data_IF_018508252232
#
_entry.id   IF_018508252232
#
_cell.length_a   1.000
_cell.length_b   1.000
_cell.length_c   1.000
_cell.angle_alpha   90.00
_cell.angle_beta   90.00
_cell.angle_gamma   90.00
#
_symmetry.space_group_name_H-M   'P 1'
#
loop_
_entity.id
_entity.type
_entity.pdbx_description
1 polymer ?
#
# COMPACT_ATOMS: atom_id res chain seq x y z
N UNK A 1 27.03 0.18 18.70
CA UNK A 1 26.74 -0.24 17.61
C UNK A 1 25.40 -0.63 18.19
N UNK A 2 24.29 0.33 17.82
CA UNK A 2 22.86 0.12 18.17
C UNK A 2 22.15 1.10 16.80
N UNK A 3 22.04 -0.13 15.63
CA UNK A 3 20.84 0.68 14.83
C UNK A 3 19.21 0.66 15.49
N UNK A 4 19.63 2.34 16.17
CA UNK A 4 18.14 2.34 16.58
C UNK A 4 17.49 3.08 15.27
N UNK A 5 16.26 2.04 15.76
CA UNK A 5 15.02 2.12 15.46
C UNK A 5 14.64 4.03 15.55
N UNK A 6 15.40 5.01 14.82
CA UNK A 6 14.69 6.20 15.72
C UNK A 6 13.83 6.96 15.00
N UNK A 7 12.68 6.81 16.22
CA UNK A 7 11.47 7.15 16.72
C UNK A 7 10.46 7.08 15.63
N UNK A 8 9.53 6.02 16.24
CA UNK A 8 7.99 6.61 15.29
C UNK A 8 7.79 8.34 15.78
N UNK A 9 8.22 9.31 15.34
CA UNK A 9 7.29 10.05 15.89
C UNK A 9 6.15 10.50 14.99
N UNK A 10 5.09 10.14 15.57
CA UNK A 10 3.70 10.26 14.87
C UNK A 10 3.68 11.73 15.08
N UNK A 11 4.00 12.00 14.08
CA UNK A 11 3.70 13.61 13.10
C UNK A 11 2.43 13.48 12.88
N UNK A 12 1.43 14.01 14.16
CA UNK A 12 -0.34 14.74 13.07
C UNK A 12 0.27 15.36 11.95
N UNK A 13 0.19 14.31 11.10
CA UNK A 13 -0.29 14.63 9.75
C UNK A 13 -1.31 15.57 9.48
N UNK A 14 -1.54 16.90 9.43
CA UNK A 14 -2.47 17.92 9.05
C UNK A 14 -3.18 17.13 7.92
N UNK A 15 -4.63 16.59 8.39
CA UNK A 15 -5.25 15.21 8.06
C UNK A 15 -5.83 16.01 6.44
N UNK A 16 -5.77 17.64 6.29
CA UNK A 16 -6.10 18.05 5.27
C UNK A 16 -5.05 18.23 4.04
N UNK A 17 -3.74 18.58 4.70
CA UNK A 17 -2.47 18.39 3.95
C UNK A 17 -2.44 16.87 3.09
N UNK A 18 -2.38 15.78 3.64
CA UNK A 18 -2.14 14.36 3.62
C UNK A 18 -3.57 14.14 2.28
N UNK A 19 -4.73 14.38 2.50
CA UNK A 19 -5.65 14.29 1.47
C UNK A 19 -5.56 14.76 0.27
N UNK A 20 -4.86 16.01 0.54
CA UNK A 20 -4.47 17.02 -1.07
C UNK A 20 -3.56 16.34 -1.78
N UNK A 21 -2.44 15.79 -0.61
CA UNK A 21 -1.46 14.92 -1.51
C UNK A 21 -1.81 13.93 -2.15
N UNK A 22 -2.26 12.77 -1.39
CA UNK A 22 -3.39 11.76 -1.84
C UNK A 22 -4.10 12.03 -3.14
N UNK A 23 -4.96 12.93 -2.86
CA UNK A 23 -6.02 13.41 -4.30
C UNK A 23 -5.26 13.75 -5.46
N UNK A 24 -3.65 14.32 -5.22
CA UNK A 24 -2.73 14.52 -6.05
C UNK A 24 -2.03 13.06 -6.93
N UNK A 25 -1.60 12.47 -6.16
CA UNK A 25 -0.91 11.10 -6.21
C UNK A 25 -2.27 10.35 -6.88
N UNK A 26 -3.47 10.05 -6.83
CA UNK A 26 -4.23 9.42 -7.66
C UNK A 26 -4.48 10.17 -9.00
N UNK A 27 -5.07 11.76 -8.97
CA UNK A 27 -4.70 12.61 -10.21
C UNK A 27 -3.27 11.63 -11.23
N UNK A 28 -2.31 12.23 -10.47
CA UNK A 28 -0.68 11.75 -11.33
C UNK A 28 -1.09 10.13 -11.82
N UNK A 29 -1.65 9.15 -11.18
CA UNK A 29 -1.15 8.11 -11.48
C UNK A 29 -2.06 7.68 -12.27
N UNK A 30 -3.50 7.98 -11.94
CA UNK A 30 -4.91 7.47 -12.73
C UNK A 30 -4.64 7.73 -14.19
N UNK A 31 -4.16 9.01 -14.68
CA UNK A 31 -3.70 9.41 -15.70
C UNK A 31 -2.68 8.80 -16.25
N UNK A 32 -1.72 7.75 -16.20
CA UNK A 32 -0.40 7.46 -16.17
C UNK A 32 -0.92 5.87 -16.80
N UNK A 33 -0.83 5.87 -18.42
CA UNK A 33 -1.30 4.27 -18.91
C UNK A 33 -0.16 3.42 -18.56
N UNK A 34 0.87 3.46 -18.02
CA UNK A 34 1.57 2.91 -17.93
C UNK A 34 1.26 1.47 -16.10
N UNK A 35 0.98 2.96 -15.40
CA UNK A 35 0.35 2.47 -14.29
C UNK A 35 -1.38 1.73 -14.37
N UNK A 36 -1.60 2.55 -15.04
CA UNK A 36 -3.68 1.93 -15.38
C UNK A 36 -3.31 0.48 -15.34
N UNK A 37 -1.96 0.04 -16.78
CA UNK A 37 -2.17 -1.24 -17.40
C UNK A 37 -1.39 -1.85 -16.26
N UNK A 38 -0.87 -1.57 -15.52
CA UNK A 38 0.16 -2.64 -14.30
C UNK A 38 -1.16 -2.77 -13.37
N UNK A 39 -1.84 -1.52 -12.50
CA UNK A 39 -2.87 -2.18 -11.53
C UNK A 39 -4.27 -2.77 -12.24
N UNK A 40 -4.35 -2.40 -13.78
CA UNK A 40 -5.35 -3.95 -14.25
C UNK A 40 -4.93 -5.11 -14.33
N UNK A 41 -3.52 -5.19 -14.20
CA UNK A 41 -3.29 -6.78 -14.61
C UNK A 41 -3.19 -7.52 -13.09
N UNK A 42 -3.13 -6.74 -12.05
CA UNK A 42 -3.14 -6.76 -10.71
C UNK A 42 -4.16 -7.09 -9.72
N UNK A 43 -5.42 -5.99 -10.48
CA UNK A 43 -7.12 -6.52 -9.85
C UNK A 43 -7.37 -7.94 -10.33
N UNK A 44 -8.12 -8.89 -9.77
CA UNK A 44 -9.20 -9.86 -9.53
C UNK A 44 -10.17 -10.16 -9.49
N UNK A 45 -10.71 -9.39 -11.10
CA UNK A 45 -12.35 -9.10 -11.33
C UNK A 45 -13.48 -10.14 -10.85
N UNK A 46 -13.19 -11.58 -11.58
CA UNK A 46 -13.91 -12.70 -11.25
C UNK A 46 -13.55 -13.88 -9.94
N UNK A 47 -14.35 -14.39 -9.59
CA UNK A 47 -13.71 -15.96 -8.57
C UNK A 47 -12.91 -16.60 -9.11
N UNK A 48 -13.12 -16.81 -10.91
CA UNK A 48 -12.19 -17.64 -11.31
C UNK A 48 -11.01 -17.12 -11.37
N UNK A 49 -10.83 -15.82 -11.61
CA UNK A 49 -9.48 -15.49 -11.40
C UNK A 49 -8.37 -15.46 -10.55
N UNK A 50 -9.93 -15.09 -9.19
CA UNK A 50 -8.87 -15.28 -7.50
C UNK A 50 -8.50 -16.75 -7.62
N UNK A 51 -9.36 -17.64 -8.21
CA UNK A 51 -8.83 -19.16 -7.85
C UNK A 51 -7.52 -19.86 -8.47
N UNK A 52 -7.38 -19.44 -9.59
CA UNK A 52 -6.65 -19.20 -10.45
C UNK A 52 -5.16 -19.28 -10.57
N UNK A 53 -4.86 -17.50 -10.12
CA UNK A 53 -3.63 -17.09 -9.56
C UNK A 53 -3.10 -16.71 -8.37
N UNK A 54 -4.13 -16.97 -7.46
CA UNK A 54 -4.05 -17.10 -6.09
C UNK A 54 -3.14 -15.78 -5.40
N UNK A 55 -3.20 -14.50 -6.14
CA UNK A 55 -2.58 -13.31 -5.65
C UNK A 55 -3.28 -12.39 -6.63
N UNK A 56 -2.88 -10.68 -6.00
CA UNK A 56 -3.33 -9.58 -6.62
C UNK A 56 -4.32 -9.26 -5.46
N UNK A 57 -5.06 -8.03 -6.20
CA UNK A 57 -6.12 -7.48 -5.64
C UNK A 57 -7.42 -8.14 -5.94
N UNK A 58 -7.97 -9.12 -4.77
CA UNK A 58 -9.32 -9.60 -5.27
C UNK A 58 -10.72 -8.30 -5.02
N UNK A 59 -11.49 -8.52 -5.84
CA UNK A 59 -12.57 -7.71 -5.81
C UNK A 59 -13.30 -8.21 -4.04
N UNK A 60 -13.06 -9.17 -3.85
CA UNK A 60 -13.62 -9.53 -2.28
C UNK A 60 -12.96 -8.50 -1.33
N UNK A 61 -11.57 -9.26 -1.29
CA UNK A 61 -10.69 -8.17 -0.55
C UNK A 61 -11.08 -6.64 -0.41
N UNK A 62 -11.25 -5.98 -1.40
CA UNK A 62 -11.68 -4.79 -1.59
C UNK A 62 -12.87 -4.25 -1.19
N UNK A 63 -13.60 -4.86 -0.73
CA UNK A 63 -15.28 -4.59 0.05
C UNK A 63 -15.67 -4.71 -1.78
N UNK A 64 -15.51 -5.03 -2.60
CA UNK A 64 -16.82 -4.77 -4.20
C UNK A 64 -17.26 -6.26 -4.27
N UNK A 65 -17.84 -6.33 -5.01
CA UNK A 65 -18.73 -7.79 -5.23
C UNK A 65 -17.67 -8.24 -6.49
N UNK A 66 -17.66 -9.19 -7.20
CA UNK A 66 -17.12 -9.45 -8.15
C UNK A 66 -18.10 -9.09 -9.27
N UNK A 67 -17.77 -9.42 -10.48
CA UNK A 67 -18.18 -9.05 -12.00
C UNK A 67 -17.36 -9.87 -13.11
N UNK A 68 -18.04 -10.38 -13.92
CA UNK A 68 -17.31 -10.61 -15.25
C UNK A 68 -16.17 -10.10 -15.35
N UNK A 69 -15.15 -10.90 -15.69
CA UNK A 69 -13.39 -10.49 -15.69
C UNK A 69 -13.28 -8.86 -17.14
N UNK A 70 -14.31 -9.50 -17.95
CA UNK A 70 -14.32 -8.29 -19.08
C UNK A 70 -15.00 -7.30 -19.08
N UNK A 71 -16.21 -7.66 -17.94
CA UNK A 71 -16.85 -6.39 -17.51
C UNK A 71 -15.76 -5.34 -17.05
N UNK A 72 -15.23 -5.76 -15.65
CA UNK A 72 -14.32 -5.42 -14.67
C UNK A 72 -13.41 -4.54 -15.73
N UNK A 73 -12.63 -4.92 -16.25
CA UNK A 73 -11.40 -4.62 -17.54
C UNK A 73 -12.13 -3.62 -18.34
N UNK A 74 -13.28 -3.76 -18.61
CA UNK A 74 -13.89 -2.80 -19.83
C UNK A 74 -14.23 -1.11 -19.12
N UNK A 75 -14.39 -1.15 -17.58
CA UNK A 75 -15.04 -0.36 -16.76
C UNK A 75 -13.97 0.24 -16.16
N UNK A 76 -12.55 -0.49 -16.19
CA UNK A 76 -11.71 -0.06 -14.83
C UNK A 76 -11.29 0.93 -14.87
N UNK A 77 -11.16 1.81 -15.79
CA UNK A 77 -11.05 3.38 -16.00
C UNK A 77 -11.86 4.07 -15.74
N UNK A 78 -13.20 3.91 -15.69
CA UNK A 78 -14.51 4.36 -15.30
C UNK A 78 -14.70 3.93 -13.76
N UNK A 79 -14.45 2.90 -13.17
CA UNK A 79 -14.72 2.48 -11.71
C UNK A 79 -13.34 3.14 -10.86
N UNK A 80 -12.33 3.08 -11.31
CA UNK A 80 -10.48 3.92 -10.96
C UNK A 80 -11.16 5.71 -11.44
N UNK A 81 -11.62 5.84 -11.41
CA UNK A 81 -11.39 7.52 -12.25
C UNK A 81 -10.72 8.38 -10.51
N UNK A 82 -9.55 9.25 -10.96
CA UNK A 82 -8.96 10.13 -10.01
C UNK A 82 -10.16 10.34 -9.09
N UNK A 83 -11.27 10.80 -9.76
CA UNK A 83 -12.28 11.77 -9.01
C UNK A 83 -12.91 10.70 -7.85
N UNK A 84 -13.33 9.55 -8.14
CA UNK A 84 -13.70 8.56 -7.28
C UNK A 84 -13.21 7.84 -6.22
N UNK A 85 -11.99 7.50 -6.57
CA UNK A 85 -10.85 7.30 -5.27
C UNK A 85 -10.44 8.13 -4.62
N UNK A 86 -10.00 9.75 -5.18
CA UNK A 86 -10.20 10.82 -4.24
C UNK A 86 -10.93 10.89 -3.51
N UNK A 87 -12.49 10.50 -3.54
CA UNK A 87 -13.48 10.45 -2.48
C UNK A 87 -13.44 9.85 -1.45
N UNK A 88 -13.29 8.68 -1.78
CA UNK A 88 -12.75 7.59 -1.85
C UNK A 88 -12.07 6.95 -0.24
N UNK A 89 -10.71 7.77 -0.77
CA UNK A 89 -9.51 7.96 0.00
C UNK A 89 -9.89 9.25 1.15
N UNK A 90 -10.06 10.03 0.59
CA UNK A 90 -10.39 11.33 1.51
C UNK A 90 -11.22 11.17 2.58
N UNK A 91 -12.70 10.06 2.20
CA UNK A 91 -13.66 9.58 3.37
C UNK A 91 -13.04 8.70 4.25
N UNK A 92 -12.19 7.38 3.61
CA UNK A 92 -10.96 6.41 4.36
C UNK A 92 -9.81 7.36 5.37
N UNK A 93 -9.20 8.52 4.89
CA UNK A 93 -8.47 9.13 5.88
C UNK A 93 -9.45 9.72 7.22
N UNK A 94 -10.47 10.73 6.73
CA UNK A 94 -11.59 11.46 7.58
C UNK A 94 -11.82 10.24 8.60
N UNK A 95 -12.39 9.11 8.39
CA UNK A 95 -12.84 8.04 9.23
C UNK A 95 -11.77 7.61 10.01
N UNK A 96 -10.61 7.85 9.21
CA UNK A 96 -9.07 6.84 10.54
C UNK A 96 -8.80 7.74 12.03
N UNK A 97 -8.53 7.07 13.04
CA UNK A 97 -7.97 7.68 13.91
C UNK A 97 -6.84 7.95 14.12
N UNK A 98 -6.21 7.60 13.04
CA UNK A 98 -4.58 8.29 12.35
C UNK A 98 -4.04 8.16 11.39
N UNK A 99 -2.54 9.00 10.97
CA UNK A 99 -2.55 8.52 9.91
C UNK A 99 -0.81 8.43 10.44
N UNK A 100 0.05 7.22 9.65
CA UNK A 100 1.12 7.00 10.11
C UNK A 100 2.58 6.79 9.26
N UNK A 101 3.53 7.60 9.24
CA UNK A 101 4.53 7.65 7.85
C UNK A 101 5.76 6.69 8.78
N UNK A 102 6.18 5.54 7.89
CA UNK A 102 7.34 4.78 8.38
C UNK A 102 8.25 5.77 7.33
N UNK A 103 9.56 6.21 7.82
CA UNK A 103 10.32 7.11 7.21
C UNK A 103 12.19 6.01 7.02
N UNK A 104 13.21 6.28 6.02
CA UNK A 104 14.58 5.59 5.97
C UNK A 104 15.42 7.33 5.89
N UNK A 105 16.53 6.94 6.48
CA UNK A 105 17.61 7.71 6.54
C UNK A 105 18.09 7.68 4.69
N UNK A 106 18.15 6.82 4.17
CA UNK A 106 18.74 6.27 2.66
C UNK A 106 17.42 6.12 1.61
N UNK A 107 17.71 5.90 0.41
CA UNK A 107 16.67 5.31 -0.24
C UNK A 107 17.26 4.45 -1.07
N UNK A 108 17.77 3.33 -0.52
CA UNK A 108 18.42 2.39 -1.19
C UNK A 108 17.63 0.92 -0.88
N UNK A 109 17.92 0.11 -1.72
CA UNK A 109 17.46 -1.56 -1.42
C UNK A 109 17.81 -1.84 0.17
N UNK A 110 18.61 -1.95 0.91
CA UNK A 110 18.91 -1.91 1.89
C UNK A 110 17.63 -1.58 3.11
N UNK A 111 17.33 -0.23 2.75
CA UNK A 111 16.47 0.84 3.66
C UNK A 111 15.48 0.23 3.18
N UNK A 112 14.79 0.09 2.33
CA UNK A 112 13.53 -0.74 1.79
C UNK A 112 12.95 -1.77 2.62
N UNK A 113 14.36 -2.79 2.80
CA UNK A 113 14.62 -4.13 3.21
C UNK A 113 13.96 -3.86 4.74
N UNK A 114 14.77 -3.26 5.54
CA UNK A 114 14.34 -2.47 7.03
C UNK A 114 13.35 -1.66 7.33
N UNK A 115 12.47 -1.31 6.38
CA UNK A 115 11.72 -0.59 6.31
C UNK A 115 10.57 -1.78 6.44
N UNK A 116 11.01 -2.64 4.99
CA UNK A 116 9.76 -3.24 5.52
C UNK A 116 9.43 -4.44 6.59
N UNK A 117 10.65 -4.91 7.08
CA UNK A 117 10.80 -5.23 8.49
C UNK A 117 9.90 -5.04 9.46
N UNK A 118 10.51 -3.81 9.57
CA UNK A 118 9.57 -2.41 10.78
C UNK A 118 8.01 -2.37 10.59
N UNK A 119 8.33 -2.36 9.39
CA UNK A 119 6.38 -2.57 9.06
C UNK A 119 5.72 -3.65 9.13
N UNK A 120 6.28 -4.59 9.24
CA UNK A 120 5.60 -6.18 9.57
C UNK A 120 5.76 -6.17 11.34
N UNK A 121 6.37 -6.01 11.36
CA UNK A 121 6.21 -5.39 13.16
C UNK A 121 4.99 -4.57 13.81
N UNK A 122 4.95 -3.28 13.11
CA UNK A 122 3.99 -2.71 13.39
C UNK A 122 2.60 -3.14 12.97
N UNK A 123 2.53 -4.18 11.69
CA UNK A 123 1.08 -4.44 11.17
C UNK A 123 0.86 -5.30 12.16
N UNK A 124 2.10 -6.01 12.46
CA UNK A 124 1.53 -7.77 14.09
C UNK A 124 1.38 -7.08 15.20
N UNK A 125 1.88 -5.74 15.21
CA UNK A 125 1.52 -5.18 16.88
C UNK A 125 0.20 -4.76 16.46
N UNK A 126 0.19 -3.69 15.51
CA UNK A 126 -1.91 -3.20 15.45
C UNK A 126 -2.33 -4.28 15.47
N UNK A 127 -2.17 -5.50 15.17
CA UNK A 127 -3.68 -6.42 14.80
C UNK A 127 -3.81 -7.22 16.13
N UNK A 128 -2.54 -6.94 16.85
CA UNK A 128 -2.83 -7.64 18.78
C UNK A 128 -3.22 -6.67 19.55
N UNK A 129 -3.62 -5.77 18.99
CA UNK A 129 -4.24 -4.41 19.47
C UNK A 129 -5.90 -4.20 18.74
N UNK A 130 -6.13 -5.02 18.03
CA UNK A 130 -7.36 -5.16 17.21
C UNK A 130 -7.20 -3.71 16.37
N UNK A 131 -6.80 -3.05 15.78
CA UNK A 131 -5.87 -1.90 14.85
C UNK A 131 -5.70 -2.04 13.40
N UNK A 132 -6.50 -2.18 12.81
CA UNK A 132 -6.68 -2.10 11.37
C UNK A 132 -5.58 -1.08 10.93
N UNK A 133 -5.22 -1.06 9.53
CA UNK A 133 -3.98 -0.39 8.77
C UNK A 133 -4.44 -0.56 7.85
N UNK A 134 -4.17 0.42 6.61
CA UNK A 134 -4.27 0.46 5.20
C UNK A 134 -3.69 1.85 4.54
N UNK A 135 -2.37 0.93 3.47
CA UNK A 135 -1.32 1.90 2.43
C UNK A 135 -2.31 3.50 2.20
N UNK A 136 -1.59 3.96 1.83
CA UNK A 136 -2.40 5.47 1.24
C UNK A 136 -0.94 5.98 0.21
N UNK A 137 0.33 5.01 -0.11
CA UNK A 137 1.53 5.53 -0.47
C UNK A 137 1.68 5.92 -1.84
N UNK A 138 0.48 6.53 -2.39
CA UNK A 138 0.75 7.13 -3.68
C UNK A 138 1.39 8.70 -3.44
N UNK A 139 1.49 9.65 -2.41
CA UNK A 139 2.58 10.37 -1.76
C UNK A 139 3.83 9.71 -1.54
N UNK A 140 4.30 9.05 -1.61
CA UNK A 140 5.69 7.62 -1.45
C UNK A 140 6.16 7.54 -2.72
N UNK A 141 4.96 7.45 -3.23
CA UNK A 141 5.39 6.54 -4.79
C UNK A 141 5.92 7.81 -5.97
N UNK A 142 5.17 8.73 -5.81
CA UNK A 142 5.02 9.56 -7.16
C UNK A 142 6.21 10.84 -6.62
N UNK A 143 7.78 10.97 -7.37
CA UNK A 143 8.72 11.71 -6.82
C UNK A 143 8.61 13.21 -6.36
N UNK A 144 7.77 13.85 -6.93
CA UNK A 144 7.37 15.32 -6.45
C UNK A 144 6.43 15.12 -5.35
N UNK A 145 5.61 15.05 -5.35
CA UNK A 145 4.93 14.59 -4.08
C UNK A 145 5.74 13.77 -2.72
N UNK A 146 6.58 12.87 -2.58
CA UNK A 146 7.61 12.49 -2.07
C UNK A 146 8.43 13.45 -1.25
N UNK A 147 8.68 14.50 -2.17
CA UNK A 147 9.75 15.34 -1.99
C UNK A 147 8.68 16.42 -1.09
N UNK A 148 7.29 16.88 -1.25
CA UNK A 148 6.34 17.70 -0.92
C UNK A 148 6.12 16.87 0.35
N UNK A 149 6.06 15.89 0.68
CA UNK A 149 5.47 15.05 2.20
C UNK A 149 6.72 15.03 2.85
N UNK A 150 8.09 15.12 2.42
CA UNK A 150 9.01 15.12 3.22
C UNK A 150 9.46 16.84 3.55
N UNK A 151 9.02 17.50 2.81
CA UNK A 151 9.15 18.92 3.55
C UNK A 151 8.14 19.28 4.38
N UNK A 152 7.06 18.96 4.22
CA UNK A 152 5.89 19.24 5.21
C UNK A 152 5.96 18.21 6.50
N UNK A 153 6.38 17.14 7.00
CA UNK A 153 6.73 16.65 7.60
C UNK A 153 7.99 17.12 8.42
N UNK A 154 8.59 18.13 7.78
CA UNK A 154 9.91 18.74 8.50
C UNK A 154 10.86 17.21 8.24
N UNK A 155 11.13 16.49 7.77
CA UNK A 155 12.10 15.34 7.78
C UNK A 155 14.06 15.16 7.30
N UNK A 156 13.71 16.84 7.12
CA UNK A 156 15.10 16.77 6.76
C UNK A 156 15.29 15.92 5.05
N UNK A 157 16.73 15.03 5.61
CA UNK A 157 17.39 14.09 4.71
C UNK A 157 16.94 12.85 4.48
N UNK A 158 15.52 12.70 5.40
CA UNK A 158 15.06 11.55 5.50
C UNK A 158 14.27 11.11 4.63
N UNK A 159 13.77 10.08 4.31
CA UNK A 159 13.11 9.54 2.98
C UNK A 159 11.31 9.16 3.68
N UNK A 160 10.10 9.95 3.21
CA UNK A 160 8.88 8.84 3.62
C UNK A 160 8.84 7.78 2.61
N UNK A 161 8.50 6.76 3.31
CA UNK A 161 8.84 5.49 2.70
C UNK A 161 7.19 4.67 2.58
N UNK A 162 6.83 4.45 3.37
CA UNK A 162 5.20 3.99 3.36
C UNK A 162 4.32 5.37 4.29
N UNK A 163 2.79 5.67 3.72
CA UNK A 163 1.57 6.37 4.32
C UNK A 163 0.59 5.52 4.71
N UNK A 164 0.01 5.40 5.88
CA UNK A 164 -0.64 4.60 6.32
C UNK A 164 -1.97 5.23 6.71
N UNK A 165 -2.67 4.83 7.29
CA UNK A 165 -3.92 5.17 7.91
C UNK A 165 -3.98 4.11 8.84
N UNK A 166 -4.56 4.02 10.30
CA UNK A 166 -4.91 3.54 11.05
C UNK A 166 -6.19 3.61 11.84
N UNK A 167 -7.04 2.67 12.37
CA UNK A 167 -8.07 2.82 12.80
C UNK A 167 -8.40 1.21 13.71
N UNK A 168 -9.96 1.39 13.53
CA UNK A 168 -10.71 0.85 13.81
C UNK A 168 -11.88 0.45 12.29
N UNK A 169 -11.93 -0.91 11.97
CA UNK A 169 -12.93 -1.36 10.93
C UNK A 169 -13.33 -3.07 11.06
N UNK A 170 -14.63 -2.94 10.30
CA UNK A 170 -15.03 -4.63 9.88
C UNK A 170 -14.32 -5.24 9.32
N UNK A 171 -13.68 -6.36 10.03
CA UNK A 171 -12.64 -7.34 9.11
C UNK A 171 -13.19 -7.43 7.57
N UNK A 172 -12.21 -7.59 6.67
CA UNK A 172 -12.72 -8.32 5.30
C UNK A 172 -11.75 -10.05 4.71
N UNK A 173 -13.00 -9.87 3.96
CA UNK A 173 -12.16 -11.35 3.57
C UNK A 173 -10.77 -11.49 3.36
N UNK A 174 -10.30 -12.87 3.62
CA UNK A 174 -8.67 -12.46 3.77
C UNK A 174 -8.10 -13.03 2.17
N UNK A 175 -7.52 -11.78 1.60
CA UNK A 175 -6.60 -12.15 0.32
C UNK A 175 -6.15 -13.80 -0.09
N UNK A 176 -6.31 -14.13 -0.94
CA UNK A 176 -5.60 -15.06 -1.75
C UNK A 176 -3.92 -15.04 -1.49
N UNK A 177 -3.27 -16.76 -1.25
CA UNK A 177 -1.73 -16.25 -0.84
C UNK A 177 -1.33 -17.93 -2.16
N UNK A 178 -0.59 -17.65 -2.80
CA UNK A 178 0.47 -18.86 -3.75
C UNK A 178 0.92 -19.47 -2.72
N UNK A 179 0.55 -20.66 -2.91
CA UNK A 179 1.24 -22.05 -1.83
C UNK A 179 2.70 -21.79 -1.90
N UNK A 180 3.06 -22.27 -1.06
CA UNK A 180 4.55 -21.73 -0.78
C UNK A 180 5.62 -22.76 -1.79
N UNK A 181 4.93 -24.05 -2.49
CA UNK A 181 5.86 -24.25 -3.72
C UNK A 181 5.96 -24.07 -4.94
N UNK A 182 5.22 -22.87 -5.27
CA UNK A 182 5.25 -21.99 -6.03
C UNK A 182 6.64 -20.81 -5.54
N UNK A 183 6.55 -20.64 -4.56
CA UNK A 183 7.67 -19.23 -3.83
C UNK A 183 9.09 -19.64 -3.48
N UNK A 184 8.84 -21.03 -2.59
CA UNK A 184 10.37 -21.68 -2.56
C UNK A 184 10.87 -22.41 -3.12
N UNK A 185 12.27 -22.09 -3.77
CA UNK A 185 13.00 -23.28 -4.56
C UNK A 185 13.78 -24.15 -3.72
N UNK A 186 13.65 -25.02 -4.00
CA UNK A 186 15.01 -26.40 -3.25
C UNK A 186 16.50 -25.99 -3.40
N UNK A 187 16.88 -25.54 -2.11
CA UNK A 187 18.61 -25.26 -1.85
C UNK A 187 19.05 -26.91 -2.40
N UNK A 188 19.64 -27.31 -3.34
CA UNK A 188 20.66 -27.87 -4.03
C UNK A 188 21.51 -27.66 -3.16
N UNK A 189 22.04 -28.59 -2.07
CA UNK A 189 23.40 -28.37 -1.50
C UNK A 189 24.45 -29.07 -2.85
N UNK A 190 25.11 -27.87 -2.78
CA UNK A 190 26.28 -28.37 -3.45
C UNK A 190 27.56 -29.23 -2.64
N UNK A 191 27.44 -30.61 -3.00
CA UNK A 191 28.17 -32.19 -2.29
C UNK A 191 29.41 -31.78 -2.56
N UNK A 192 30.53 -30.95 -1.69
CA UNK A 192 31.51 -30.75 -2.11
C UNK A 192 31.89 -32.12 -1.85
N UNK A 193 32.73 -32.94 -2.63
CA UNK A 193 33.39 -33.87 -2.49
C UNK A 193 34.97 -33.91 -2.40
#
# INVERSE_FOLDING_TARGET
MQAGIDTVEGCILYRNKSIELVREGNRTQMNNDAFMDEITSWIRFSDSEEESQLDGLTSRAMGRSPAPGWLGRMFMRIFVGAKSQSKTDEKNIRGSSALMVVISEKNDKKSWIEVGRSFERIALTLTTLEIENAHLNQPCEVPQLKNRLQQHLALGSAHPQLLLRIGYAEPLPRSPRRPHQQVLMKSSRVSTS
#
